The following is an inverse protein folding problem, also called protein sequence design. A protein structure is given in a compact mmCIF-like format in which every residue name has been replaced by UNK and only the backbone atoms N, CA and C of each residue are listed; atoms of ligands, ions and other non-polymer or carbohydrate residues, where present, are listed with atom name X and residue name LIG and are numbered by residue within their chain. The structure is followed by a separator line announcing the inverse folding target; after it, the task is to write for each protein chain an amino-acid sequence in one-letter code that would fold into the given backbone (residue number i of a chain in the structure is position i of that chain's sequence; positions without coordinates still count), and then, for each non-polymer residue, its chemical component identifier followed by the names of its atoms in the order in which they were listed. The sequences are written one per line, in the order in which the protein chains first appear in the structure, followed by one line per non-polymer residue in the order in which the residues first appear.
data_IF_174645637203
#
_entry.id   IF_174645637203
#
_cell.length_a   1.000
_cell.length_b   1.000
_cell.length_c   1.000
_cell.angle_alpha   90.00
_cell.angle_beta   90.00
_cell.angle_gamma   90.00
#
_symmetry.space_group_name_H-M   'P 1'
#
loop_
_entity.id
_entity.type
_entity.pdbx_description
1 polymer ?
#
# COMPACT_ATOMS: atom_id res chain seq x y z
N UNK A 1 8.04 -16.69 -25.92
CA UNK A 1 7.72 -15.37 -26.04
C UNK A 1 6.57 -15.58 -26.64
N UNK A 2 5.66 -16.47 -27.87
CA UNK A 2 4.64 -16.12 -27.93
C UNK A 2 3.25 -16.26 -27.92
N UNK A 3 3.34 -16.95 -26.58
CA UNK A 3 2.30 -16.29 -26.02
C UNK A 3 1.61 -15.86 -25.01
N UNK A 4 2.61 -14.80 -24.12
CA UNK A 4 2.39 -13.58 -23.86
C UNK A 4 1.65 -12.81 -24.29
N UNK A 5 1.93 -12.17 -25.70
CA UNK A 5 1.49 -11.41 -26.50
C UNK A 5 -0.59 -11.21 -26.51
N UNK A 6 -0.84 -12.58 -26.62
CA UNK A 6 -2.39 -12.67 -26.50
C UNK A 6 -3.26 -12.45 -25.50
N UNK A 7 -2.39 -12.37 -24.37
CA UNK A 7 -2.69 -12.58 -22.67
C UNK A 7 -2.71 -10.97 -21.59
N UNK A 8 -1.70 -10.55 -22.95
CA UNK A 8 -1.51 -8.79 -22.62
C UNK A 8 -2.77 -8.13 -23.52
N UNK A 9 -2.82 -8.56 -24.77
CA UNK A 9 -4.16 -7.92 -25.38
C UNK A 9 -5.61 -8.20 -24.78
N UNK A 10 -5.78 -9.42 -24.36
CA UNK A 10 -6.39 -9.79 -23.62
C UNK A 10 -6.85 -8.70 -22.16
N UNK A 11 -5.65 -8.17 -21.71
CA UNK A 11 -5.86 -7.18 -20.66
C UNK A 11 -5.95 -6.25 -20.64
N UNK A 12 -5.62 -5.60 -22.04
CA UNK A 12 -6.11 -4.43 -22.76
C UNK A 12 -6.98 -4.71 -23.31
N UNK A 13 -7.77 -5.39 -23.99
CA UNK A 13 -9.56 -5.19 -24.25
C UNK A 13 -10.55 -5.28 -22.96
N UNK A 14 -9.91 -5.00 -22.08
CA UNK A 14 -10.88 -4.95 -20.67
C UNK A 14 -11.27 -4.00 -20.11
N UNK A 15 -10.00 -3.07 -20.48
CA UNK A 15 -10.22 -1.22 -20.14
C UNK A 15 -10.69 -0.27 -21.27
N UNK A 16 -11.59 -1.23 -22.19
CA UNK A 16 -12.48 -0.23 -23.19
C UNK A 16 -14.11 -0.52 -22.87
N UNK A 17 -14.14 -1.06 -22.19
CA UNK A 17 -15.93 -1.12 -21.12
C UNK A 17 -16.03 -1.05 -20.19
N UNK A 18 -14.73 -0.48 -19.31
CA UNK A 18 -15.39 0.72 -17.91
C UNK A 18 -16.08 2.14 -18.40
N UNK A 19 -15.94 2.74 -19.74
CA UNK A 19 -16.68 3.91 -19.72
C UNK A 19 -18.23 3.52 -19.66
N UNK A 20 -18.80 3.57 -18.39
CA UNK A 20 -20.19 3.65 -18.45
C UNK A 20 -20.10 5.17 -18.23
N UNK A 21 -21.21 5.74 -19.04
CA UNK A 21 -21.58 7.12 -18.98
C UNK A 21 -22.10 7.70 -17.64
N UNK A 22 -21.06 7.34 -16.75
CA UNK A 22 -21.85 8.29 -15.54
C UNK A 22 -21.75 10.04 -15.99
N UNK A 23 -22.87 11.02 -15.88
CA UNK A 23 -22.65 12.44 -15.97
C UNK A 23 -22.38 13.10 -14.68
N UNK A 24 -21.36 12.77 -14.20
CA UNK A 24 -20.52 13.29 -13.11
C UNK A 24 -19.95 14.88 -13.65
N UNK A 25 -20.78 15.92 -13.52
CA UNK A 25 -20.37 17.13 -13.11
C UNK A 25 -18.88 17.14 -12.55
N UNK A 26 -17.93 16.99 -13.68
CA UNK A 26 -16.65 17.17 -13.19
C UNK A 26 -16.41 18.23 -12.36
N UNK A 27 -15.89 17.92 -11.39
CA UNK A 27 -15.94 18.55 -10.05
C UNK A 27 -14.21 18.36 -11.05
N UNK A 28 -13.47 19.52 -11.10
CA UNK A 28 -12.08 19.83 -11.72
C UNK A 28 -11.33 19.90 -10.16
N UNK A 29 -11.07 19.02 -9.92
CA UNK A 29 -10.26 18.44 -8.67
C UNK A 29 -8.36 19.47 -8.78
N UNK A 30 -9.27 20.48 -8.46
CA UNK A 30 -7.56 21.56 -8.65
C UNK A 30 -6.75 20.50 -7.76
N UNK A 31 -5.06 19.95 -8.19
CA UNK A 31 -3.99 20.06 -8.21
C UNK A 31 -3.65 20.22 -6.78
N UNK A 32 -3.58 19.77 -5.39
CA UNK A 32 -3.37 20.08 -4.24
C UNK A 32 -1.78 19.84 -3.82
N UNK A 33 -1.36 20.88 -3.89
CA UNK A 33 0.30 20.96 -4.38
C UNK A 33 0.78 20.77 -2.53
N UNK A 34 -0.37 21.01 -1.65
CA UNK A 34 0.41 21.20 -0.33
C UNK A 34 0.20 19.95 0.22
N UNK A 35 -0.29 18.68 -0.72
CA UNK A 35 -0.95 17.61 -0.01
C UNK A 35 0.79 16.95 -0.31
N UNK A 36 1.46 17.24 -1.62
CA UNK A 36 2.58 16.40 -1.47
C UNK A 36 3.78 16.83 -0.39
N UNK A 37 3.70 18.27 0.55
CA UNK A 37 4.88 18.39 0.86
C UNK A 37 5.48 17.20 2.13
N UNK A 38 4.07 16.48 2.74
CA UNK A 38 4.10 15.97 3.45
C UNK A 38 5.24 14.18 3.16
N UNK A 39 4.33 13.91 1.79
CA UNK A 39 5.09 12.66 1.20
C UNK A 39 7.01 13.34 0.77
N UNK A 40 7.15 14.39 0.34
CA UNK A 40 7.91 14.49 -0.23
C UNK A 40 9.10 14.98 0.76
N UNK A 41 8.68 15.06 1.73
CA UNK A 41 9.81 15.37 3.00
C UNK A 41 10.16 14.01 3.57
N UNK A 42 8.91 13.13 3.83
CA UNK A 42 8.92 11.80 4.23
C UNK A 42 10.11 11.15 3.18
N UNK A 43 9.80 11.04 1.89
CA UNK A 43 11.01 10.44 0.84
C UNK A 43 12.40 11.09 1.07
N UNK A 44 12.44 12.42 1.08
CA UNK A 44 13.60 13.15 1.46
C UNK A 44 14.34 12.77 2.37
N UNK A 45 13.36 12.51 3.69
CA UNK A 45 14.15 12.09 4.49
C UNK A 45 14.42 10.23 4.57
N UNK A 46 13.67 9.63 4.15
CA UNK A 46 14.52 7.92 4.19
C UNK A 46 15.35 8.15 3.02
N UNK A 47 15.86 8.99 1.79
CA UNK A 47 16.39 9.21 0.92
C UNK A 47 18.25 8.96 1.58
N UNK A 48 18.09 10.48 2.38
CA UNK A 48 19.26 10.87 3.48
C UNK A 48 19.54 9.80 4.87
N UNK A 49 18.24 8.85 5.28
CA UNK A 49 18.79 7.42 5.85
C UNK A 49 19.51 6.76 5.38
N UNK A 50 19.20 6.76 3.92
CA UNK A 50 20.25 5.40 3.53
C UNK A 50 21.32 5.57 3.44
N UNK A 51 21.95 6.74 3.95
CA UNK A 51 23.27 7.37 3.28
C UNK A 51 24.10 7.57 4.73
N UNK A 52 23.27 8.15 5.48
CA UNK A 52 23.79 8.53 7.17
C UNK A 52 23.66 7.73 7.69
N UNK A 53 25.25 7.67 8.38
CA UNK A 53 26.06 6.56 9.48
C UNK A 53 24.86 6.96 10.70
N UNK A 54 24.55 8.16 11.18
CA UNK A 54 23.74 8.23 12.44
C UNK A 54 22.62 8.08 12.43
N UNK A 55 21.82 8.15 11.34
CA UNK A 55 20.37 7.24 11.24
C UNK A 55 20.88 5.67 11.07
N UNK A 56 21.29 5.16 10.55
CA UNK A 56 21.73 4.01 10.27
C UNK A 56 22.02 3.32 12.09
N UNK A 57 23.09 3.40 12.51
CA UNK A 57 23.56 3.88 14.10
C UNK A 57 21.72 3.64 14.86
N UNK A 58 21.36 5.02 15.00
CA UNK A 58 19.51 5.28 15.78
C UNK A 58 18.92 3.83 15.40
N UNK A 59 18.68 3.34 14.12
CA UNK A 59 17.88 2.47 13.31
C UNK A 59 18.30 0.98 14.17
N UNK A 60 20.14 1.21 14.52
CA UNK A 60 20.44 -0.37 15.00
C UNK A 60 20.16 -0.43 16.30
N UNK A 61 19.83 0.52 16.81
CA UNK A 61 19.87 0.53 18.59
C UNK A 61 18.64 0.20 18.56
N UNK A 62 17.62 1.27 17.70
CA UNK A 62 16.27 0.66 17.87
C UNK A 62 15.90 -1.01 17.68
N UNK A 63 16.61 -1.72 16.71
CA UNK A 63 16.05 -3.01 15.86
C UNK A 63 16.65 -3.82 17.27
N UNK A 64 18.30 -3.40 17.74
CA UNK A 64 18.79 -4.42 19.11
C UNK A 64 17.43 -4.81 20.40
N UNK A 65 17.01 -3.38 20.46
CA UNK A 65 16.24 -2.73 21.79
C UNK A 65 14.69 -3.99 21.46
N UNK A 66 14.24 -3.99 20.16
CA UNK A 66 13.19 -4.96 19.65
C UNK A 66 13.26 -6.25 19.97
N UNK A 67 14.01 -6.69 19.15
CA UNK A 67 14.69 -8.55 18.83
C UNK A 67 14.84 -8.72 20.25
N UNK A 68 15.73 -8.27 21.13
CA UNK A 68 15.35 -9.22 22.71
C UNK A 68 14.34 -9.35 23.38
N UNK A 69 12.96 -8.62 22.72
CA UNK A 69 12.19 -8.53 23.38
C UNK A 69 11.10 -9.40 22.49
N UNK A 70 11.31 -9.89 21.36
CA UNK A 70 10.28 -10.40 20.57
C UNK A 70 10.90 -11.57 20.09
N UNK A 71 10.99 -12.76 20.24
CA UNK A 71 11.07 -14.21 20.61
C UNK A 71 10.30 -15.25 19.39
N UNK A 72 9.12 -14.62 18.78
CA UNK A 72 7.91 -15.23 18.45
C UNK A 72 8.07 -15.19 16.64
N UNK A 73 7.79 -16.59 16.39
CA UNK A 73 8.04 -17.22 14.48
C UNK A 73 6.91 -16.82 13.93
N UNK A 74 5.85 -16.16 14.91
CA UNK A 74 4.67 -15.70 13.92
C UNK A 74 4.21 -14.55 14.65
N UNK A 75 4.28 -13.60 13.67
CA UNK A 75 4.20 -11.92 14.46
C UNK A 75 2.94 -11.77 13.48
N UNK A 76 2.14 -11.16 14.82
CA UNK A 76 0.77 -10.60 14.50
C UNK A 76 0.73 -9.32 13.37
N UNK A 77 1.65 -9.06 12.93
CA UNK A 77 1.40 -8.09 12.28
C UNK A 77 1.30 -8.72 10.48
N UNK A 78 1.71 -9.96 10.02
CA UNK A 78 1.74 -11.16 8.85
C UNK A 78 -0.04 -10.97 8.80
N UNK A 79 -0.91 -10.60 9.76
CA UNK A 79 -2.57 -10.75 9.43
C UNK A 79 -2.92 -9.14 9.83
N UNK A 80 -1.99 -8.51 10.83
CA UNK A 80 -2.87 -7.31 10.87
C UNK A 80 -2.54 -5.99 9.92
N UNK A 81 -1.54 -6.57 8.64
CA UNK A 81 -1.31 -5.54 7.94
C UNK A 81 -2.44 -5.45 6.67
N UNK A 82 -3.32 -6.37 7.27
CA UNK A 82 -4.89 -6.89 5.73
C UNK A 82 -6.26 -6.07 6.63
N UNK A 83 -5.81 -5.53 8.24
CA UNK A 83 -7.06 -5.18 8.75
C UNK A 83 -7.73 -4.45 8.30
N UNK A 84 -7.08 -3.60 8.30
CA UNK A 84 -7.76 -1.88 7.37
C UNK A 84 -8.50 -2.32 6.11
N UNK A 85 -8.18 -3.22 5.18
CA UNK A 85 -9.06 -3.80 3.91
C UNK A 85 -9.86 -4.67 4.34
N UNK A 86 -9.86 -5.61 5.40
CA UNK A 86 -11.00 -6.44 5.96
C UNK A 86 -11.69 -6.12 6.56
N UNK A 87 -11.50 -4.18 7.04
CA UNK A 87 -12.27 -3.58 7.74
C UNK A 87 -13.49 -2.99 7.11
N UNK A 88 -13.10 -2.88 5.41
CA UNK A 88 -14.02 -2.31 4.59
C UNK A 88 -15.03 -3.50 4.13
N UNK A 89 -14.61 -5.01 4.26
CA UNK A 89 -16.46 -5.62 3.87
C UNK A 89 -16.72 -5.91 5.25
N UNK A 90 -16.02 -5.92 6.31
CA UNK A 90 -16.51 -6.28 7.73
C UNK A 90 -17.73 -4.92 7.86
N UNK A 91 -17.35 -3.47 7.35
CA UNK A 91 -18.34 -2.29 7.66
C UNK A 91 -19.87 -2.96 6.70
N UNK A 92 -19.10 -3.26 5.58
CA UNK A 92 -20.57 -3.11 4.70
C UNK A 92 -21.30 -4.79 5.03
N UNK A 93 -21.00 -5.47 5.80
CA UNK A 93 -21.71 -6.69 5.97
C UNK A 93 -22.31 -6.09 7.06
N UNK A 94 -21.56 -5.30 8.26
CA UNK A 94 -22.31 -4.60 9.31
C UNK A 94 -24.01 -3.53 8.86
N UNK A 95 -23.74 -3.20 7.73
CA UNK A 95 -25.05 -2.58 6.97
C UNK A 95 -24.57 -1.12 6.70
N UNK A 96 -23.48 -0.71 7.03
CA UNK A 96 -22.82 0.41 6.34
C UNK A 96 -21.72 0.39 5.07
N UNK A 97 -22.94 0.74 4.05
CA UNK A 97 -22.76 0.88 2.81
C UNK A 97 -21.04 2.15 2.68
N UNK A 98 -20.34 1.72 1.72
CA UNK A 98 -18.85 1.93 1.13
C UNK A 98 -19.56 2.62 -0.29
N UNK A 99 -18.80 3.45 -0.71
CA UNK A 99 -18.87 4.59 -2.40
C UNK A 99 -18.96 3.83 -2.90
N UNK A 100 -18.64 2.79 -3.25
CA UNK A 100 -18.66 1.67 -4.54
C UNK A 100 -19.44 0.06 -3.83
N UNK A 101 -19.99 -0.34 -4.86
CA UNK A 101 -20.45 -2.26 -4.73
C UNK A 101 -19.34 -3.28 -4.70
N UNK A 102 -19.81 -3.89 -3.91
CA UNK A 102 -18.93 -4.91 -3.86
C UNK A 102 -17.61 -5.87 -5.00
N UNK A 103 -18.31 -5.65 -6.38
CA UNK A 103 -17.71 -5.93 -7.33
C UNK A 103 -16.58 -4.98 -7.88
N UNK A 104 -16.98 -3.50 -7.59
CA UNK A 104 -15.88 -2.67 -8.09
C UNK A 104 -15.06 -2.04 -7.17
N UNK A 105 -15.42 -2.47 -5.82
CA UNK A 105 -14.26 -2.46 -4.54
C UNK A 105 -13.50 -3.49 -4.63
N UNK A 106 -13.97 -4.38 -5.06
CA UNK A 106 -12.80 -6.05 -4.95
C UNK A 106 -12.10 -6.06 -6.00
N UNK A 107 -12.60 -5.03 -7.39
CA UNK A 107 -11.62 -4.97 -8.52
C UNK A 107 -10.50 -3.82 -7.78
N UNK A 108 -10.73 -2.99 -7.16
CA UNK A 108 -9.94 -1.57 -6.87
C UNK A 108 -8.76 -2.03 -5.90
N UNK A 109 -9.42 -2.93 -4.74
CA UNK A 109 -8.30 -3.08 -3.55
C UNK A 109 -7.30 -4.44 -4.60
N UNK A 110 -8.00 -5.25 -4.88
CA UNK A 110 -7.01 -6.58 -5.84
C UNK A 110 -5.77 -5.51 -6.72
N UNK A 111 -6.45 -4.42 -7.74
CA UNK A 111 -5.27 -3.68 -8.51
C UNK A 111 -4.73 -3.24 -7.75
N UNK A 112 -4.82 -2.00 -6.72
CA UNK A 112 -4.24 -1.40 -5.73
C UNK A 112 -3.24 -2.53 -5.23
N UNK A 113 -3.30 -3.08 -4.75
CA UNK A 113 -2.13 -4.30 -4.07
C UNK A 113 -1.06 -4.56 -5.33
N UNK A 114 -1.80 -5.20 -6.21
CA UNK A 114 -1.37 -5.58 -7.07
C UNK A 114 -0.22 -4.33 -7.44
N UNK A 115 -0.61 -3.34 -7.66
CA UNK A 115 0.74 -2.03 -8.57
C UNK A 115 1.17 -1.61 -6.64
N UNK A 116 0.79 -1.78 -5.68
CA UNK A 116 1.70 -2.10 -4.71
C UNK A 116 2.94 -3.13 -4.18
N UNK A 117 2.50 -4.40 -5.03
CA UNK A 117 3.35 -5.38 -4.62
C UNK A 117 4.58 -4.86 -5.93
N UNK A 118 3.87 -5.17 -7.07
CA UNK A 118 4.72 -4.68 -7.95
C UNK A 118 5.82 -3.31 -8.28
N UNK A 119 5.47 -2.21 -7.20
CA UNK A 119 7.11 -1.27 -6.63
C UNK A 119 7.47 -1.74 -5.76
N UNK A 120 6.89 -2.20 -4.61
CA UNK A 120 7.44 -2.90 -3.55
C UNK A 120 8.95 -4.07 -4.27
N UNK A 121 8.03 -4.79 -4.78
CA UNK A 121 9.25 -6.02 -5.57
C UNK A 121 10.73 -4.76 -6.52
N UNK A 122 10.02 -4.22 -7.32
CA UNK A 122 11.10 -3.57 -8.15
C UNK A 122 11.82 -2.87 -7.28
N UNK A 123 11.49 -2.19 -5.95
CA UNK A 123 12.81 -1.18 -5.49
C UNK A 123 13.50 -2.07 -4.80
N UNK A 124 13.05 -3.40 -3.75
CA UNK A 124 13.65 -4.38 -3.29
C UNK A 124 14.80 -4.79 -4.15
N UNK A 125 14.34 -4.83 -5.47
CA UNK A 125 15.53 -5.50 -6.42
C UNK A 125 16.47 -4.69 -6.82
N UNK A 126 16.50 -3.13 -6.53
CA UNK A 126 17.02 -2.05 -6.46
C UNK A 126 18.05 -1.64 -5.51
N UNK A 127 17.07 -1.66 -4.31
CA UNK A 127 17.69 -1.30 -2.91
C UNK A 127 18.86 -2.07 -2.38
N UNK A 128 18.92 -3.32 -2.72
CA UNK A 128 19.61 -4.51 -1.75
C UNK A 128 20.22 -4.20 -0.74
N UNK A 129 19.31 -3.81 0.08
CA UNK A 129 19.72 -3.41 1.88
C UNK A 129 19.31 -4.98 2.43
N UNK A 130 20.59 -4.96 2.95
CA UNK A 130 20.19 -5.94 4.09
C UNK A 130 19.49 -6.33 5.44
N UNK A 131 18.36 -7.09 5.76
CA UNK A 131 18.21 -7.09 6.69
C UNK A 131 18.69 -7.04 7.94
N UNK A 132 18.17 -6.57 9.27
CA UNK A 132 18.52 -6.54 10.45
C UNK A 132 18.87 -7.85 10.99
N UNK A 133 18.51 -9.16 10.59
CA UNK A 133 18.77 -10.00 10.67
C UNK A 133 19.80 -11.06 9.86
N UNK A 134 20.57 -10.50 9.13
CA UNK A 134 21.08 -10.96 7.90
C UNK A 134 20.89 -12.37 6.95
N UNK A 135 19.23 -12.14 7.20
CA UNK A 135 19.15 -13.38 6.57
C UNK A 135 18.85 -12.72 4.43
N UNK A 136 18.79 -11.89 4.36
CA UNK A 136 18.86 -11.73 2.80
C UNK A 136 18.71 -9.54 2.58
N UNK A 137 18.84 -9.76 1.74
CA UNK A 137 19.28 -8.11 0.97
C UNK A 137 18.13 -7.49 0.52
N UNK A 138 16.75 -7.80 0.59
CA UNK A 138 15.31 -6.97 0.52
C UNK A 138 14.57 -6.70 1.98
N UNK A 139 15.53 -5.75 2.84
CA UNK A 139 14.93 -4.89 3.81
C UNK A 139 14.21 -4.10 3.29
N UNK A 140 14.36 -3.10 2.73
CA UNK A 140 13.48 -1.99 1.76
C UNK A 140 12.92 -2.19 0.31
N UNK A 141 11.74 -1.45 0.62
CA UNK A 141 10.77 -0.83 1.19
C UNK A 141 10.30 -2.07 2.31
N UNK A 142 9.77 -2.06 3.58
CA UNK A 142 8.25 -3.04 3.84
C UNK A 142 7.42 -3.51 2.89
N UNK A 143 7.10 -4.54 2.54
CA UNK A 143 5.63 -5.18 2.36
C UNK A 143 4.73 -4.64 2.91
N UNK A 144 5.35 -5.60 4.41
CA UNK A 144 3.91 -5.42 5.61
C UNK A 144 3.16 -3.71 5.62
N UNK A 145 4.43 -2.84 5.60
CA UNK A 145 3.96 -1.41 6.08
C UNK A 145 2.95 -0.82 4.84
N UNK A 146 3.87 -1.41 3.27
CA UNK A 146 2.95 -1.26 2.16
C UNK A 146 1.71 -1.40 1.41
N UNK A 147 1.27 -2.85 2.44
CA UNK A 147 0.32 -3.44 2.01
C UNK A 147 -0.86 -2.68 3.25
N UNK A 148 -0.39 -2.65 4.28
CA UNK A 148 -1.02 -1.79 5.47
C UNK A 148 -1.49 -0.80 4.94
N UNK A 149 -0.50 0.29 4.55
CA UNK A 149 -1.14 1.61 4.23
C UNK A 149 -2.15 1.81 2.79
N UNK A 150 -1.82 0.79 1.88
CA UNK A 150 -2.76 0.87 0.81
C UNK A 150 -4.18 0.35 1.41
N UNK A 151 -4.22 -0.51 2.68
CA UNK A 151 -5.58 -1.36 2.95
C UNK A 151 -6.11 -0.41 3.72
N UNK A 152 -5.53 0.82 4.41
CA UNK A 152 -5.88 1.80 4.97
C UNK A 152 -6.42 3.19 4.41
N UNK A 153 -5.52 3.31 3.11
CA UNK A 153 -6.32 4.57 2.10
C UNK A 153 -7.71 4.12 1.27
N UNK A 154 -7.60 2.40 1.32
CA UNK A 154 -8.55 1.97 0.77
C UNK A 154 -9.70 2.10 1.36
N UNK A 155 -9.91 1.56 2.75
CA UNK A 155 -10.50 2.23 4.29
C UNK A 155 -11.24 3.62 3.77
N UNK A 156 -10.56 4.48 3.53
CA UNK A 156 -10.58 5.89 4.05
C UNK A 156 -11.42 6.19 2.54
N UNK A 157 -10.67 6.08 1.76
CA UNK A 157 -11.39 6.20 0.25
C UNK A 157 -13.33 5.44 0.43
N UNK A 158 -13.51 4.92 0.96
CA UNK A 158 -14.65 4.36 1.20
C UNK A 158 -15.78 4.43 1.75
N UNK A 159 -14.91 4.89 2.90
CA UNK A 159 -16.15 5.76 3.64
C UNK A 159 -15.38 6.88 4.33
N UNK A 160 -14.81 7.94 3.81
CA UNK A 160 -14.79 9.30 3.94
C UNK A 160 -15.82 9.55 3.75
N UNK A 161 -16.63 9.97 3.43
CA UNK A 161 -17.92 10.37 2.72
C UNK A 161 -19.01 9.79 4.12
N UNK A 162 -18.65 9.11 4.82
CA UNK A 162 -19.89 8.46 5.78
C UNK A 162 -19.64 8.61 7.19
N UNK A 163 -18.27 8.58 7.88
CA UNK A 163 -17.52 9.51 8.79
C UNK A 163 -15.92 9.25 8.83
N UNK A 164 -15.14 10.28 9.12
CA UNK A 164 -13.99 10.92 9.16
C UNK A 164 -12.86 9.73 10.23
N UNK A 165 -14.26 9.29 11.43
CA UNK A 165 -13.52 7.77 12.16
C UNK A 165 -13.38 6.32 11.70
N UNK A 166 -13.72 6.36 10.27
CA UNK A 166 -13.58 4.95 9.62
C UNK A 166 -12.26 4.59 9.18
N UNK A 167 -11.64 5.56 8.76
CA UNK A 167 -10.15 6.08 7.97
C UNK A 167 -9.03 6.58 8.84
#
# INVERSE_FOLDING_TARGET
MKKVVPLLLLLLANYTYSQSKQNDSIQKNKFNYKALIIPSVLIGYGVIGIESDGIKNFNSEIKEEINENIDEKISIDDFSQYLPAASVYGLNLAGIEGEHNFRDRTVILTTSYLLVSASVLSIKSISHIERPDGSSNNSFPSGHTATAFAGAEFLWQEYKNQSVWYG
#
